data_IF_676638395640
#
_entry.id   IF_676638395640
#
_cell.length_a   1.000
_cell.length_b   1.000
_cell.length_c   1.000
_cell.angle_alpha   90.00
_cell.angle_beta   90.00
_cell.angle_gamma   90.00
#
_symmetry.space_group_name_H-M   'P 1'
#
loop_
_entity.id
_entity.type
_entity.pdbx_description
1 polymer ?
#
# COMPACT_ATOMS: atom_id res chain seq x y z
N UNK A 1 15.14 28.36 -5.33
CA UNK A 1 14.20 26.49 -5.12
C UNK A 1 15.24 25.80 -4.59
N UNK A 2 15.10 25.66 -3.53
CA UNK A 2 15.98 24.32 -3.24
C UNK A 2 14.95 23.05 -3.47
N UNK A 3 14.97 22.08 -3.72
CA UNK A 3 14.08 20.94 -4.20
C UNK A 3 14.30 20.43 -3.28
N UNK A 4 13.19 19.73 -2.36
CA UNK A 4 12.92 19.49 -1.35
C UNK A 4 13.61 17.65 -1.21
N UNK A 5 14.37 16.95 -0.62
CA UNK A 5 14.77 15.61 -0.86
C UNK A 5 13.33 15.00 -0.26
N UNK A 6 13.13 13.78 -1.11
CA UNK A 6 11.87 12.68 -1.12
C UNK A 6 12.81 12.02 -0.43
N UNK A 7 12.42 12.09 0.85
CA UNK A 7 12.49 10.70 1.87
C UNK A 7 11.81 10.07 2.47
N UNK A 8 11.59 8.88 2.27
CA UNK A 8 10.66 7.93 2.87
C UNK A 8 11.03 6.66 4.06
N UNK A 9 10.43 6.95 5.06
CA UNK A 9 10.90 5.81 5.73
C UNK A 9 9.62 4.56 5.55
N UNK A 10 10.29 3.46 5.84
CA UNK A 10 9.17 2.18 5.51
C UNK A 10 9.56 1.17 7.15
N UNK A 11 8.49 1.26 8.00
CA UNK A 11 8.33 0.82 8.65
C UNK A 11 7.85 -0.73 8.33
N UNK A 12 9.30 -2.15 8.90
CA UNK A 12 8.85 -3.01 8.26
C UNK A 12 9.43 -3.06 7.08
N UNK A 13 10.66 -4.01 7.47
CA UNK A 13 11.24 -4.23 6.08
C UNK A 13 11.06 -5.79 5.58
N UNK A 14 10.23 -6.24 6.08
CA UNK A 14 9.51 -7.85 5.84
C UNK A 14 9.03 -7.77 3.75
N UNK A 15 8.39 -8.67 3.57
CA UNK A 15 8.42 -8.89 2.23
C UNK A 15 7.56 -7.62 1.65
N UNK A 16 6.51 -7.47 1.88
CA UNK A 16 5.87 -6.18 1.56
C UNK A 16 6.45 -4.73 1.63
N UNK A 17 7.34 -4.23 2.60
CA UNK A 17 7.83 -3.45 2.80
C UNK A 17 9.09 -2.98 1.78
N UNK A 18 9.84 -4.36 1.44
CA UNK A 18 11.13 -5.17 0.48
C UNK A 18 10.44 -4.63 -0.82
N UNK A 19 9.51 -4.50 -1.27
CA UNK A 19 8.72 -4.93 -2.30
C UNK A 19 8.26 -3.34 -2.53
N UNK A 20 7.45 -2.54 -1.57
CA UNK A 20 7.71 -1.22 -1.83
C UNK A 20 8.37 -0.08 -2.25
N UNK A 21 9.85 -0.53 -1.44
CA UNK A 21 11.21 0.10 -1.57
C UNK A 21 11.61 -0.02 -3.14
N UNK A 22 11.62 -0.83 -3.06
CA UNK A 22 11.96 -1.85 -4.64
C UNK A 22 10.99 -0.94 -6.18
N UNK A 23 9.51 -0.75 -5.71
CA UNK A 23 8.59 -0.32 -6.48
C UNK A 23 9.05 1.55 -6.18
N UNK A 24 9.52 1.66 -5.48
CA UNK A 24 9.98 3.32 -5.30
C UNK A 24 10.46 3.93 -5.78
N UNK A 25 12.00 3.01 -5.93
CA UNK A 25 13.23 3.00 -6.45
C UNK A 25 13.25 3.19 -7.93
N UNK A 26 12.71 2.04 -8.26
CA UNK A 26 12.20 1.94 -9.96
C UNK A 26 11.64 2.70 -10.64
N UNK A 27 10.36 3.55 -9.93
CA UNK A 27 9.78 4.83 -10.42
C UNK A 27 10.38 6.09 -10.14
N UNK A 28 11.77 6.50 -9.57
CA UNK A 28 12.41 7.43 -8.98
C UNK A 28 11.26 8.02 -8.25
N UNK A 29 10.55 7.77 -7.02
CA UNK A 29 9.48 8.09 -6.40
C UNK A 29 9.65 9.13 -5.10
N UNK A 30 11.07 8.54 -5.07
CA UNK A 30 12.34 9.04 -3.42
C UNK A 30 13.58 9.12 -3.95
N UNK A 31 13.95 10.00 -3.50
CA UNK A 31 15.19 10.39 -3.26
C UNK A 31 16.53 9.76 -2.05
N UNK A 32 15.65 9.32 -0.94
CA UNK A 32 16.30 8.86 -0.18
C UNK A 32 14.96 7.76 0.84
N UNK A 33 15.37 6.53 1.04
CA UNK A 33 14.55 4.98 1.88
C UNK A 33 15.12 5.31 3.10
N UNK A 34 14.39 4.95 3.93
CA UNK A 34 14.93 4.59 4.89
C UNK A 34 13.89 3.42 5.81
N UNK A 35 14.85 2.02 6.03
CA UNK A 35 14.33 0.80 6.28
C UNK A 35 14.49 0.67 7.83
N UNK A 36 13.76 1.04 8.93
CA UNK A 36 13.04 0.59 10.13
C UNK A 36 12.61 -1.22 10.09
N UNK A 37 13.15 -1.68 10.61
CA UNK A 37 12.85 -2.81 11.33
C UNK A 37 12.91 -2.97 13.01
N UNK A 38 12.66 -3.91 13.93
CA UNK A 38 13.09 -4.65 15.01
C UNK A 38 14.02 -5.65 15.01
N UNK A 39 14.06 -6.35 13.53
CA UNK A 39 15.40 -7.10 13.09
C UNK A 39 15.95 -6.04 12.51
N UNK A 40 17.10 -5.68 13.00
CA UNK A 40 17.93 -4.42 12.36
C UNK A 40 18.70 -5.15 11.59
N UNK A 41 19.12 -6.28 11.69
CA UNK A 41 20.12 -7.03 10.38
C UNK A 41 19.14 -7.67 9.30
N UNK A 42 17.84 -7.54 9.21
CA UNK A 42 16.77 -7.57 7.82
C UNK A 42 16.90 -5.84 7.27
N UNK A 43 16.48 -4.84 8.23
CA UNK A 43 16.56 -4.07 7.89
C UNK A 43 17.98 -3.25 6.54
N UNK A 44 19.16 -3.70 7.75
CA UNK A 44 20.19 -3.33 6.91
C UNK A 44 20.60 -4.37 5.48
N UNK A 45 20.13 -5.67 4.90
CA UNK A 45 19.74 -6.77 4.43
C UNK A 45 19.00 -6.17 2.89
N UNK A 46 18.06 -5.72 3.77
CA UNK A 46 16.79 -4.74 2.39
C UNK A 46 17.77 -3.83 2.27
N UNK A 47 18.09 -2.87 2.88
CA UNK A 47 19.03 -1.37 2.12
C UNK A 47 20.57 -1.78 1.70
N UNK A 48 21.03 -2.94 2.00
CA UNK A 48 21.94 -3.27 0.54
C UNK A 48 21.66 -3.65 -0.65
N UNK A 49 20.45 -4.79 -0.51
CA UNK A 49 19.87 -5.40 -1.42
C UNK A 49 19.27 -3.99 -2.39
N UNK A 50 18.75 -3.06 -2.52
CA UNK A 50 18.25 -2.18 -3.17
C UNK A 50 19.41 -1.27 -3.15
N UNK A 51 20.28 -0.71 -2.40
CA UNK A 51 21.44 -0.21 -3.42
C UNK A 51 21.91 -0.66 -4.06
N UNK A 52 22.35 -2.28 -4.16
CA UNK A 52 23.01 -2.63 -5.39
C UNK A 52 21.75 -2.43 -6.75
N UNK A 53 20.76 -2.38 -6.23
CA UNK A 53 19.60 -2.72 -7.67
C UNK A 53 20.34 -0.97 -8.31
N UNK A 54 20.04 -0.05 -7.36
CA UNK A 54 20.21 1.19 -7.99
C UNK A 54 21.22 1.41 -8.94
N UNK A 55 22.42 0.88 -9.19
CA UNK A 55 23.35 0.60 -9.83
C UNK A 55 23.08 0.86 -11.31
N UNK A 56 22.13 -0.45 -11.71
CA UNK A 56 21.27 -0.55 -12.79
C UNK A 56 20.05 -0.29 -13.14
N UNK A 57 19.67 0.93 -12.30
CA UNK A 57 18.59 1.85 -12.56
C UNK A 57 18.55 3.31 -13.07
N UNK A 58 18.29 4.16 -13.70
CA UNK A 58 18.45 5.20 -13.91
C UNK A 58 17.77 6.06 -13.03
N UNK A 59 18.49 6.29 -11.54
CA UNK A 59 18.04 6.75 -10.72
C UNK A 59 19.04 6.48 -9.12
N UNK A 60 19.08 7.91 -8.63
CA UNK A 60 19.85 8.01 -7.36
C UNK A 60 19.79 7.81 -6.30
N UNK A 61 18.37 6.97 -5.82
CA UNK A 61 18.14 6.94 -4.87
C UNK A 61 19.47 6.62 -3.42
N UNK A 62 19.39 7.17 -2.47
CA UNK A 62 20.03 6.70 -1.13
C UNK A 62 18.78 5.67 -0.40
N UNK A 63 19.88 4.67 -0.08
CA UNK A 63 18.86 3.31 0.83
C UNK A 63 19.02 3.35 2.19
N UNK A 64 19.18 3.16 3.30
CA UNK A 64 19.65 2.92 4.22
C UNK A 64 18.51 2.27 5.12
N UNK A 65 19.36 1.34 6.36
CA UNK A 65 18.95 1.05 7.67
C UNK A 65 19.03 2.36 8.80
N UNK A 66 18.06 2.43 9.42
CA UNK A 66 17.84 3.69 10.10
C UNK A 66 16.94 3.15 11.43
N UNK A 67 16.71 4.48 12.55
CA UNK A 67 16.21 4.01 13.37
C UNK A 67 14.80 5.70 13.30
N UNK A 68 14.25 5.40 14.41
CA UNK A 68 13.05 6.58 14.16
C UNK A 68 13.55 8.17 14.04
N UNK A 69 14.76 8.34 14.35
CA UNK A 69 15.40 9.66 14.88
C UNK A 69 15.58 9.97 13.69
N UNK A 70 15.88 9.47 12.63
CA UNK A 70 16.37 9.58 10.84
C UNK A 70 14.83 10.13 10.42
N UNK A 71 13.32 9.75 10.59
CA UNK A 71 12.04 10.09 10.05
C UNK A 71 11.84 11.53 10.48
N UNK A 72 12.15 12.36 11.07
CA UNK A 72 12.28 13.52 11.49
C UNK A 72 12.07 14.69 10.15
N UNK A 73 12.98 14.63 9.12
CA UNK A 73 12.77 15.23 8.21
C UNK A 73 12.16 14.39 6.85
N UNK A 74 11.68 14.05 7.13
CA UNK A 74 10.75 12.38 6.47
C UNK A 74 9.27 13.10 5.75
N UNK A 75 8.74 13.12 4.41
CA UNK A 75 7.77 13.59 4.53
C UNK A 75 6.79 12.84 4.33
N UNK A 76 7.11 10.81 3.57
CA UNK A 76 6.42 9.84 4.32
C UNK A 76 6.84 8.93 4.71
N UNK A 77 5.67 8.07 5.91
CA UNK A 77 6.27 6.90 6.59
C UNK A 77 5.30 5.66 5.70
N UNK A 78 5.76 4.97 5.71
CA UNK A 78 5.23 3.74 5.22
C UNK A 78 4.96 2.64 6.53
N UNK A 79 3.70 1.85 6.96
CA UNK A 79 3.55 1.32 8.11
C UNK A 79 3.46 -0.14 7.08
N UNK A 80 4.40 -1.05 7.08
CA UNK A 80 4.42 -2.53 6.91
C UNK A 80 4.49 -3.43 7.88
N UNK A 81 4.35 -3.24 8.76
CA UNK A 81 4.45 -4.19 10.41
C UNK A 81 3.91 -5.16 10.73
N UNK A 82 3.62 -5.85 11.35
CA UNK A 82 2.95 -6.80 11.39
C UNK A 82 3.69 -8.20 11.57
N UNK A 83 2.70 -9.42 11.86
CA UNK A 83 3.21 -10.34 11.73
C UNK A 83 2.32 -11.14 10.21
N UNK A 84 2.36 -11.90 9.63
CA UNK A 84 1.79 -13.09 8.28
C UNK A 84 0.79 -13.79 9.27
N UNK A 85 -0.31 -13.98 8.72
CA UNK A 85 -0.97 -14.93 9.11
C UNK A 85 -0.28 -16.28 8.66
N UNK A 86 -0.44 -17.45 9.38
CA UNK A 86 -0.17 -18.50 9.39
C UNK A 86 -0.44 -19.72 9.22
N UNK A 87 -0.81 -20.73 8.58
CA UNK A 87 -2.01 -21.40 8.58
C UNK A 87 -3.15 -21.31 8.30
N UNK A 88 -4.16 -21.62 9.07
CA UNK A 88 -5.65 -21.53 8.65
C UNK A 88 -5.57 -19.97 9.43
N UNK A 89 -4.65 -19.49 10.26
CA UNK A 89 -5.36 -17.96 10.72
C UNK A 89 -5.25 -16.76 9.94
N UNK A 90 -6.87 -16.30 10.21
CA UNK A 90 -7.29 -14.80 9.06
C UNK A 90 -6.08 -13.51 9.63
N UNK A 91 -6.48 -12.62 9.01
CA UNK A 91 -6.32 -11.40 9.36
C UNK A 91 -6.33 -10.69 10.64
N UNK A 92 -7.99 -11.35 10.78
CA UNK A 92 -8.41 -10.63 12.72
C UNK A 92 -7.58 -11.51 13.71
N UNK A 93 -7.07 -12.81 13.26
CA UNK A 93 -6.54 -13.89 14.66
C UNK A 93 -5.23 -12.86 14.96
N UNK A 94 -4.46 -12.07 13.75
CA UNK A 94 -3.09 -11.26 13.69
C UNK A 94 -3.64 -10.08 14.71
N UNK A 95 -4.78 -9.94 14.70
CA UNK A 95 -4.80 -8.34 15.17
C UNK A 95 -3.96 -7.64 16.56
N UNK A 96 -4.60 -8.92 17.47
CA UNK A 96 -3.62 -8.67 18.97
C UNK A 96 -2.50 -8.19 18.77
N UNK A 97 -1.72 -9.25 17.96
CA UNK A 97 -0.29 -8.97 18.06
C UNK A 97 0.56 -7.74 17.09
N UNK A 98 -0.70 -7.24 16.41
CA UNK A 98 0.11 -6.35 15.20
C UNK A 98 -0.40 -4.96 16.01
N UNK A 99 -1.59 -5.08 17.10
CA UNK A 99 -1.73 -3.96 17.60
C UNK A 99 -0.52 -3.60 19.33
N UNK A 100 0.04 -4.48 19.49
CA UNK A 100 0.96 -4.59 20.36
C UNK A 100 2.42 -3.96 19.53
N UNK A 101 2.81 -4.50 18.80
CA UNK A 101 4.04 -4.00 17.82
C UNK A 101 3.86 -2.20 17.20
N UNK A 102 2.32 -2.15 17.43
CA UNK A 102 1.79 -0.70 17.00
C UNK A 102 1.88 0.35 17.98
N UNK A 103 1.63 -0.19 19.06
CA UNK A 103 2.39 0.24 20.35
C UNK A 103 3.66 1.35 20.69
N UNK A 104 4.00 0.53 20.21
CA UNK A 104 5.56 0.72 20.13
C UNK A 104 5.92 1.47 19.03
N UNK A 105 5.62 1.36 17.49
CA UNK A 105 5.75 2.34 16.35
C UNK A 105 4.84 3.77 17.07
N UNK A 106 3.92 3.76 16.97
CA UNK A 106 3.37 4.82 17.31
C UNK A 106 4.27 5.70 18.58
N UNK A 107 4.44 5.10 19.29
CA UNK A 107 5.14 5.55 20.52
C UNK A 107 6.58 6.67 20.13
N UNK A 108 7.16 5.32 19.51
CA UNK A 108 8.65 6.42 18.78
C UNK A 108 8.25 6.96 17.65
N UNK A 109 6.98 6.69 16.96
CA UNK A 109 6.59 7.99 15.68
C UNK A 109 6.44 9.20 16.74
N UNK A 110 5.96 9.93 17.82
CA UNK A 110 5.76 10.47 18.75
C UNK A 110 6.76 11.31 19.57
N UNK A 111 7.65 10.57 19.50
CA UNK A 111 9.52 10.75 19.64
C UNK A 111 10.11 11.21 18.25
N UNK A 112 10.28 11.15 17.44
CA UNK A 112 11.06 10.98 16.34
C UNK A 112 10.88 12.39 15.75
N UNK A 113 9.84 13.51 15.96
CA UNK A 113 10.13 14.58 15.25
C UNK A 113 9.40 14.46 14.02
N UNK A 114 8.84 13.12 13.84
CA UNK A 114 8.36 13.24 11.99
C UNK A 114 6.51 14.23 11.94
N UNK A 115 7.09 15.10 11.40
CA UNK A 115 5.49 15.42 10.76
C UNK A 115 4.77 15.46 9.18
N UNK A 116 5.09 14.35 9.19
CA UNK A 116 4.77 13.64 7.51
C UNK A 116 3.00 13.01 7.27
N UNK A 117 2.90 12.25 6.25
CA UNK A 117 2.32 11.79 5.98
C UNK A 117 2.27 10.34 6.16
N UNK A 118 1.47 9.55 6.69
CA UNK A 118 1.36 7.89 7.17
C UNK A 118 0.71 7.26 6.03
N UNK A 119 1.16 6.15 5.29
CA UNK A 119 0.38 5.31 4.66
C UNK A 119 0.38 4.41 5.66
N UNK A 120 -0.14 2.99 5.68
CA UNK A 120 -0.51 2.34 6.40
C UNK A 120 -0.64 1.44 5.32
N UNK A 121 0.00 0.14 5.06
CA UNK A 121 0.18 -1.27 4.50
C UNK A 121 -0.20 -2.54 5.45
N UNK A 122 0.00 -2.21 6.97
CA UNK A 122 -0.58 -3.42 7.74
C UNK A 122 -1.67 -3.84 7.50
N UNK A 123 -2.15 -5.02 8.15
CA UNK A 123 -3.55 -5.97 8.05
C UNK A 123 -3.94 -5.89 9.47
N UNK A 124 -4.95 -6.20 10.13
CA UNK A 124 -6.48 -5.36 9.16
C UNK A 124 -6.23 -3.82 8.66
N UNK A 125 -6.14 -3.73 7.37
CA UNK A 125 -5.74 -2.69 7.01
C UNK A 125 -6.91 -1.31 7.57
N UNK A 126 -7.93 -1.31 8.21
CA UNK A 126 -8.90 0.04 7.89
C UNK A 126 -8.94 0.01 9.53
N UNK A 127 -8.55 -0.94 10.07
CA UNK A 127 -8.61 -1.25 11.49
C UNK A 127 -7.17 -0.74 12.17
N UNK A 128 -6.27 -1.12 11.78
CA UNK A 128 -5.14 -0.80 11.80
C UNK A 128 -4.59 0.87 11.55
N UNK A 129 -5.23 1.78 10.12
CA UNK A 129 -5.61 2.72 10.38
C UNK A 129 -5.74 3.61 11.06
N UNK A 130 -7.27 3.03 11.49
CA UNK A 130 -8.11 3.57 12.79
C UNK A 130 -7.05 3.89 13.79
N UNK A 131 -6.49 2.80 14.65
CA UNK A 131 -5.62 2.79 15.80
C UNK A 131 -4.18 3.64 15.81
N UNK A 132 -3.93 3.87 14.32
CA UNK A 132 -2.60 5.21 14.04
C UNK A 132 -3.55 6.20 14.46
N UNK A 133 -4.34 6.66 13.99
CA UNK A 133 -5.09 8.09 13.98
C UNK A 133 -5.33 8.26 15.04
N UNK A 134 -6.25 7.30 15.98
CA UNK A 134 -6.17 7.42 17.32
C UNK A 134 -5.45 7.99 18.50
N UNK A 135 -4.46 6.54 18.11
CA UNK A 135 -3.17 6.79 19.15
C UNK A 135 -2.20 8.11 18.81
N UNK A 136 -2.33 8.50 17.51
CA UNK A 136 -1.23 10.02 17.23
C UNK A 136 -2.10 10.63 17.25
N UNK A 137 -3.19 11.07 17.29
CA UNK A 137 -4.02 12.16 17.66
C UNK A 137 -3.83 13.07 16.33
N UNK A 138 -3.35 12.65 15.07
CA UNK A 138 -3.81 13.51 14.29
C UNK A 138 -4.71 13.81 13.31
N UNK A 139 -5.09 14.53 12.33
CA UNK A 139 -6.12 14.38 11.18
C UNK A 139 -5.94 13.61 10.60
N UNK A 140 -7.00 12.93 9.65
CA UNK A 140 -7.66 11.73 9.02
C UNK A 140 -6.61 11.72 7.73
N UNK A 141 -6.64 12.76 6.96
CA UNK A 141 -5.92 13.07 6.18
C UNK A 141 -4.62 13.10 6.35
N UNK A 142 -3.45 12.91 7.12
CA UNK A 142 -2.04 12.78 7.45
C UNK A 142 -1.96 11.09 7.26
N UNK A 143 -3.37 10.68 7.27
CA UNK A 143 -3.09 8.71 7.69
C UNK A 143 -4.03 8.03 7.57
N UNK A 144 -3.48 7.71 6.12
CA UNK A 144 -4.39 6.66 5.08
C UNK A 144 -3.85 5.24 4.95
N UNK A 145 -4.85 4.35 4.58
CA UNK A 145 -4.26 3.17 4.51
C UNK A 145 -4.57 3.12 2.98
N UNK A 146 -3.64 2.25 1.75
CA UNK A 146 -3.82 1.62 0.80
C UNK A 146 -4.59 0.60 0.28
N UNK A 147 -5.78 0.15 1.62
CA UNK A 147 -7.33 -0.29 1.84
C UNK A 147 -7.13 -1.23 0.33
N UNK A 148 -8.35 -0.49 -0.17
CA UNK A 148 -9.08 -1.73 -1.81
C UNK A 148 -8.23 -1.33 -2.45
N UNK A 149 -7.26 -0.66 -2.76
CA UNK A 149 -6.88 -0.28 -3.89
C UNK A 149 -6.04 -1.62 -4.66
N UNK A 150 -5.48 -2.44 -3.63
CA UNK A 150 -5.20 -3.72 -4.37
C UNK A 150 -6.49 -5.05 -4.95
N UNK A 151 -7.72 -4.48 -4.30
CA UNK A 151 -8.76 -5.42 -4.79
C UNK A 151 -9.37 -4.75 -5.73
N UNK A 152 -9.25 -3.20 -6.08
CA UNK A 152 -9.52 -2.66 -7.06
C UNK A 152 -8.66 -2.96 -8.52
N UNK A 153 -7.49 -3.21 -8.45
CA UNK A 153 -6.35 -3.69 -9.43
C UNK A 153 -7.04 -5.33 -9.76
N UNK A 154 -7.04 -6.19 -9.22
CA UNK A 154 -7.46 -7.36 -8.69
C UNK A 154 -8.54 -7.45 -10.14
N UNK A 155 -9.78 -6.85 -9.86
CA UNK A 155 -11.37 -6.40 -10.35
C UNK A 155 -10.55 -6.34 -11.73
N UNK A 156 -9.80 -4.82 -11.64
CA UNK A 156 -9.43 -4.56 -13.30
C UNK A 156 -8.38 -5.66 -13.98
N UNK A 157 -8.07 -6.76 -13.75
CA UNK A 157 -7.31 -7.70 -14.53
C UNK A 157 -8.58 -8.64 -14.94
N UNK A 158 -9.36 -9.02 -13.36
CA UNK A 158 -10.61 -9.93 -13.83
C UNK A 158 -11.46 -9.65 -14.64
N UNK A 159 -11.89 -8.43 -14.84
CA UNK A 159 -12.65 -7.68 -16.34
C UNK A 159 -11.55 -8.06 -17.34
N UNK A 160 -10.45 -7.61 -17.23
CA UNK A 160 -9.54 -7.56 -18.87
C UNK A 160 -9.56 -8.92 -19.43
N UNK A 161 -9.66 -10.06 -17.88
CA UNK A 161 -9.63 -11.22 -18.53
C UNK A 161 -10.29 -11.81 -19.37
N UNK A 162 -11.79 -11.56 -18.84
CA UNK A 162 -12.98 -11.80 -19.05
C UNK A 162 -13.76 -11.65 -20.64
N UNK A 163 -13.25 -10.17 -21.10
CA UNK A 163 -12.91 -9.23 -22.26
C UNK A 163 -12.15 -9.62 -23.75
N UNK A 164 -10.89 -9.39 -22.96
CA UNK A 164 -9.79 -9.77 -23.72
C UNK A 164 -9.33 -8.47 -24.41
N UNK A 165 -9.05 -7.66 -23.05
CA UNK A 165 -8.71 -6.11 -23.21
C UNK A 165 -7.30 -6.22 -22.53
N UNK A 166 -6.66 -4.96 -22.28
CA UNK A 166 -5.76 -4.63 -21.47
C UNK A 166 -6.30 -3.98 -20.25
N UNK A 167 -6.01 -4.56 -19.36
CA UNK A 167 -6.51 -3.96 -17.94
C UNK A 167 -6.13 -2.58 -17.44
N UNK A 168 -5.24 -1.63 -17.97
CA UNK A 168 -5.46 -0.06 -18.00
C UNK A 168 -6.31 0.65 -18.71
N UNK A 169 -7.12 -0.09 -19.83
CA UNK A 169 -7.92 0.82 -20.42
C UNK A 169 -9.68 0.44 -19.17
N UNK A 170 -9.24 -0.32 -18.01
CA UNK A 170 -10.63 -0.15 -17.36
C UNK A 170 -10.28 0.14 -16.01
N UNK A 171 -11.69 1.43 -15.68
CA UNK A 171 -11.73 2.05 -14.58
C UNK A 171 -13.26 1.46 -13.66
N UNK A 172 -12.54 0.86 -12.65
CA UNK A 172 -13.08 -0.09 -11.73
C UNK A 172 -12.46 0.59 -10.34
N UNK A 173 -13.19 0.11 -9.33
CA UNK A 173 -12.96 0.69 -7.64
C UNK A 173 -13.83 -0.33 -6.67
N UNK A 174 -13.10 -1.56 -6.33
CA UNK A 174 -13.80 -1.81 -4.76
C UNK A 174 -13.84 -0.62 -3.82
N UNK A 175 -14.77 -0.81 -3.05
CA UNK A 175 -14.84 0.06 -1.46
C UNK A 175 -15.10 -0.37 -0.65
N UNK A 176 -14.88 0.61 0.06
CA UNK A 176 -15.21 -0.23 1.81
C UNK A 176 -14.34 -0.73 2.45
N UNK A 177 -14.29 -1.80 3.16
CA UNK A 177 -13.42 -2.81 4.07
C UNK A 177 -12.31 -3.56 2.84
N UNK A 178 -10.93 -3.41 3.21
CA UNK A 178 -10.42 -4.36 2.54
C UNK A 178 -10.62 -5.39 3.23
N UNK A 179 -11.72 -6.53 2.38
CA UNK A 179 -12.11 -7.71 3.56
C UNK A 179 -13.26 -8.09 2.78
N UNK A 180 -14.13 -9.12 3.65
CA UNK A 180 -15.44 -10.00 3.03
C UNK A 180 -16.31 -9.00 2.36
N UNK A 181 -16.64 -7.79 3.22
CA UNK A 181 -17.14 -6.71 2.99
C UNK A 181 -17.34 -5.86 2.29
N UNK A 182 -16.20 -6.20 1.53
CA UNK A 182 -16.48 -5.00 -0.01
C UNK A 182 -17.07 -4.71 -0.92
N UNK A 183 -17.43 -4.01 -1.85
CA UNK A 183 -18.16 -3.58 -2.71
C UNK A 183 -17.40 -3.13 -4.07
N UNK A 184 -18.02 -3.46 -5.04
CA UNK A 184 -18.18 -3.08 -6.25
C UNK A 184 -18.50 -1.95 -6.65
N UNK A 185 -18.78 -1.02 -7.03
CA UNK A 185 -19.03 0.44 -7.69
C UNK A 185 -19.44 0.22 -9.26
N UNK A 186 -20.39 -0.90 -9.54
CA UNK A 186 -20.62 -1.16 -11.15
C UNK A 186 -21.10 -0.14 -11.90
N UNK A 187 -22.25 0.74 -11.20
CA UNK A 187 -22.24 2.03 -11.63
C UNK A 187 -21.20 3.14 -12.67
N UNK A 188 -20.33 2.95 -11.87
CA UNK A 188 -18.94 3.86 -11.92
C UNK A 188 -17.48 3.11 -13.09
N UNK A 189 -18.15 1.83 -13.28
CA UNK A 189 -16.94 0.98 -13.92
C UNK A 189 -17.18 1.67 -15.69
N UNK A 190 -15.89 2.01 -15.65
CA UNK A 190 -15.93 2.43 -17.43
C UNK A 190 -15.06 1.60 -18.25
N UNK A 191 -15.15 1.48 -19.47
CA UNK A 191 -13.75 0.74 -20.53
C UNK A 191 -13.54 1.39 -21.53
N UNK A 192 -12.22 1.43 -21.71
CA UNK A 192 -11.91 2.88 -22.74
C UNK A 192 -12.72 4.27 -22.34
N UNK A 193 -13.24 4.73 -21.56
CA UNK A 193 -13.74 5.93 -20.51
C UNK A 193 -15.14 5.70 -21.23
N UNK A 194 -16.19 4.50 -21.61
CA UNK A 194 -17.32 4.45 -21.91
C UNK A 194 -18.13 3.49 -20.81
N UNK A 195 -19.24 4.04 -20.42
CA UNK A 195 -19.85 3.11 -18.96
C UNK A 195 -20.11 1.63 -19.31
N UNK A 196 -20.00 0.55 -18.75
CA UNK A 196 -20.05 -0.63 -18.66
C UNK A 196 -21.56 -0.92 -18.73
N UNK A 197 -22.57 -0.13 -18.55
CA UNK A 197 -23.96 -0.18 -18.90
C UNK A 197 -24.23 -0.05 -20.36
N UNK A 198 -24.08 1.15 -21.20
CA UNK A 198 -23.60 0.82 -22.38
C UNK A 198 -23.06 -0.19 -23.41
N UNK A 199 -21.72 -0.24 -22.81
CA UNK A 199 -21.08 -1.80 -22.93
C UNK A 199 -22.03 -2.85 -23.49
N UNK A 200 -22.97 -3.36 -22.26
CA UNK A 200 -24.05 -4.50 -22.23
C UNK A 200 -24.59 -4.06 -22.94
N UNK A 201 -25.03 -2.95 -23.56
CA UNK A 201 -26.50 -2.69 -24.01
C UNK A 201 -26.59 -3.00 -25.63
N UNK A 202 -24.85 -2.54 -25.96
CA UNK A 202 -24.52 -1.84 -27.83
C UNK A 202 -24.04 -3.62 -27.71
N UNK A 203 -23.21 -4.24 -27.34
CA UNK A 203 -22.62 -5.79 -27.21
C UNK A 203 -22.88 -6.85 -26.32
N UNK A 204 -24.12 -7.12 -26.55
CA UNK A 204 -25.01 -7.95 -25.07
C UNK A 204 -24.26 -9.30 -25.35
N UNK A 205 -23.52 -9.70 -26.36
CA UNK A 205 -22.88 -10.96 -26.60
C UNK A 205 -21.61 -11.59 -26.02
N UNK A 206 -20.92 -10.24 -25.61
CA UNK A 206 -19.73 -9.92 -24.85
C UNK A 206 -19.77 -9.43 -23.62
N UNK A 207 -20.75 -8.24 -23.59
CA UNK A 207 -20.82 -7.41 -21.97
C UNK A 207 -21.92 -7.91 -21.28
N UNK A 208 -22.75 -8.25 -21.98
CA UNK A 208 -24.03 -8.91 -21.43
C UNK A 208 -24.08 -10.04 -20.33
N UNK A 209 -23.15 -10.75 -20.94
CA UNK A 209 -22.91 -12.21 -20.31
C UNK A 209 -21.80 -12.17 -18.82
N UNK A 210 -21.41 -10.93 -18.50
CA UNK A 210 -20.49 -10.79 -17.51
C UNK A 210 -21.13 -11.27 -16.36
N UNK A 211 -20.63 -12.23 -15.41
CA UNK A 211 -20.96 -12.67 -14.45
C UNK A 211 -20.32 -11.19 -13.38
N UNK A 212 -21.39 -10.26 -12.99
CA UNK A 212 -20.79 -9.16 -12.13
C UNK A 212 -20.69 -9.71 -10.31
N UNK A 213 -21.47 -10.54 -10.26
CA UNK A 213 -21.35 -11.34 -8.86
C UNK A 213 -19.96 -12.18 -8.58
N UNK A 214 -20.07 -12.64 -9.79
CA UNK A 214 -18.72 -13.65 -9.50
C UNK A 214 -17.43 -12.65 -10.32
N UNK A 215 -17.12 -11.65 -10.49
CA UNK A 215 -15.82 -10.82 -10.56
C UNK A 215 -16.52 -9.68 -9.51
N UNK A 216 -16.85 -9.42 -8.48
CA UNK A 216 -16.96 -8.65 -7.07
C UNK A 216 -16.58 -9.13 -5.81
#
# INVERSE_FOLDING_TARGET
MSISNRKVVIVGAGHVGSHVGYALISQSLADEIVYIDSDRAKAVAQALDLTDATNYLPVRTKVTAGDYSDAADAQIMIIAAGPLPSGNQTRMDTLGQTIEILKEVTASIKKSGFDGIIVNISNPADVITHYIQHALNWAPERIFSTSTTLDSARLRRAIAQEIGIDQKSITAYALGEHGESQMVAWSAVTIAGKPLSQWREEYPDTFGKLDLDALA
#
